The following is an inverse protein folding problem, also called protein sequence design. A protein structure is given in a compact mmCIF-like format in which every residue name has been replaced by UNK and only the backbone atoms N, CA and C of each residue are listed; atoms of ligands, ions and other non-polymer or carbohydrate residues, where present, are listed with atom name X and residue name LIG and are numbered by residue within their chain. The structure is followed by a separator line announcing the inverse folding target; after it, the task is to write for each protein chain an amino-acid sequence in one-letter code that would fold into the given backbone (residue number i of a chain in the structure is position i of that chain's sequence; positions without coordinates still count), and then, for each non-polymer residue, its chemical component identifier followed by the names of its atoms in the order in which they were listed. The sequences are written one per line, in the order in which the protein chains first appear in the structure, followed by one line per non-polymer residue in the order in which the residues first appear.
data_IF_046917592912
#
_entry.id   IF_046917592912
#
_cell.length_a   1.000
_cell.length_b   1.000
_cell.length_c   1.000
_cell.angle_alpha   90.00
_cell.angle_beta   90.00
_cell.angle_gamma   90.00
#
_symmetry.space_group_name_H-M   'P 1'
#
loop_
_entity.id
_entity.type
_entity.pdbx_description
1 polymer ?
#
# COMPACT_ATOMS: atom_id res chain seq x y z
N UNK A 1 28.29 33.43 5.42
CA UNK A 1 27.49 34.02 3.55
C UNK A 1 27.41 32.61 3.31
N UNK A 2 25.99 32.19 3.50
CA UNK A 2 25.68 30.47 3.37
C UNK A 2 25.18 30.42 1.58
N UNK A 3 25.67 29.42 0.88
CA UNK A 3 25.73 29.29 -0.68
C UNK A 3 23.96 28.88 -0.73
N UNK A 4 23.43 29.51 -1.06
CA UNK A 4 21.63 29.38 -1.42
C UNK A 4 21.45 28.28 -2.29
N UNK A 5 22.92 27.69 -3.28
CA UNK A 5 23.04 26.30 -4.48
C UNK A 5 22.87 25.14 -3.53
N UNK A 6 22.96 25.36 -2.27
CA UNK A 6 23.03 23.89 -1.32
C UNK A 6 21.96 23.68 -0.71
N UNK A 7 20.91 24.21 -0.54
CA UNK A 7 19.61 24.21 -0.28
C UNK A 7 18.87 23.35 -1.29
N UNK A 8 19.21 22.30 -1.28
CA UNK A 8 18.32 20.87 -2.22
C UNK A 8 17.10 20.64 -1.46
N UNK A 9 16.12 20.42 -1.90
CA UNK A 9 14.84 19.84 -1.20
C UNK A 9 15.10 18.84 -0.33
N UNK A 10 16.00 17.67 -0.64
CA UNK A 10 16.83 16.73 -0.56
C UNK A 10 17.04 16.86 1.22
N UNK A 11 18.32 17.71 1.32
CA UNK A 11 18.60 18.55 2.12
C UNK A 11 17.79 19.14 3.28
N UNK A 12 17.18 19.93 2.85
CA UNK A 12 16.03 20.28 3.22
C UNK A 12 15.07 19.30 4.38
N UNK A 13 14.70 18.02 3.70
CA UNK A 13 14.29 17.04 4.43
C UNK A 13 15.10 16.32 5.61
N UNK A 14 16.48 16.28 5.29
CA UNK A 14 17.48 15.74 6.18
C UNK A 14 17.84 16.31 7.83
N UNK A 15 17.57 17.57 7.11
CA UNK A 15 17.94 18.69 8.23
C UNK A 15 16.56 19.00 9.31
N UNK A 16 15.45 18.64 8.90
CA UNK A 16 13.98 18.48 9.14
C UNK A 16 14.11 17.39 9.88
N UNK A 17 14.65 16.13 9.08
CA UNK A 17 14.44 14.80 10.30
C UNK A 17 15.88 14.81 11.17
N UNK A 18 16.50 15.68 10.89
CA UNK A 18 17.91 15.72 12.37
C UNK A 18 17.39 16.49 13.34
N UNK A 19 17.07 17.39 12.99
CA UNK A 19 15.73 18.33 14.08
C UNK A 19 15.21 17.78 14.48
N UNK A 20 14.32 16.92 14.34
CA UNK A 20 13.09 16.00 14.78
C UNK A 20 13.80 14.96 15.89
N UNK A 21 14.96 14.93 15.28
CA UNK A 21 15.56 13.27 16.45
C UNK A 21 16.67 14.18 17.43
N UNK A 22 16.65 15.05 17.26
CA UNK A 22 17.59 16.02 18.43
C UNK A 22 16.43 16.74 19.48
N UNK A 23 15.67 16.47 19.21
CA UNK A 23 14.29 16.98 20.04
C UNK A 23 14.08 15.80 21.58
N UNK A 24 14.77 16.26 22.70
CA UNK A 24 14.62 14.84 23.89
C UNK A 24 13.19 15.08 24.22
N UNK A 25 12.09 15.70 24.46
CA UNK A 25 11.22 15.93 24.34
C UNK A 25 9.92 15.19 23.37
N UNK A 26 10.46 14.86 22.46
CA UNK A 26 9.68 14.35 21.30
C UNK A 26 8.70 13.08 20.67
N UNK A 27 8.09 12.49 21.96
CA UNK A 27 7.84 11.32 21.59
C UNK A 27 6.72 11.98 20.67
N UNK A 28 6.85 11.53 19.19
CA UNK A 28 6.31 11.46 17.86
C UNK A 28 5.27 10.19 18.17
N UNK A 29 3.83 10.29 19.11
CA UNK A 29 2.98 9.35 19.29
C UNK A 29 2.64 8.81 17.67
N UNK A 30 3.52 8.05 17.02
CA UNK A 30 2.90 7.02 15.98
C UNK A 30 2.38 6.22 16.60
N UNK A 31 1.09 6.30 17.64
CA UNK A 31 0.32 5.41 17.97
C UNK A 31 -0.32 5.01 16.97
N UNK A 32 -0.06 3.49 16.91
CA UNK A 32 -1.06 2.60 16.63
C UNK A 32 -2.71 2.35 16.22
N UNK A 33 -2.95 3.50 17.13
CA UNK A 33 -4.52 4.16 17.15
C UNK A 33 -5.76 4.36 15.99
N UNK A 34 -6.44 3.25 15.50
CA UNK A 34 -6.99 2.96 14.86
C UNK A 34 -7.84 4.75 15.16
N UNK A 35 -8.04 5.82 14.13
CA UNK A 35 -9.04 7.13 14.25
C UNK A 35 -10.34 6.40 14.24
N UNK A 36 -11.26 6.19 15.41
CA UNK A 36 -12.37 5.57 15.41
C UNK A 36 -13.11 7.17 15.00
N UNK A 37 -14.56 6.18 14.42
CA UNK A 37 -15.71 7.33 14.38
C UNK A 37 -16.28 8.22 15.52
N UNK A 38 -15.57 7.60 16.81
CA UNK A 38 -15.49 8.26 17.95
C UNK A 38 -14.47 9.30 18.08
N UNK A 39 -13.65 9.49 17.44
CA UNK A 39 -12.57 10.63 17.78
C UNK A 39 -13.12 11.46 17.24
N UNK A 40 -12.82 12.69 17.68
CA UNK A 40 -13.37 13.99 17.22
C UNK A 40 -11.73 14.90 17.18
N UNK A 41 -11.72 16.09 16.22
CA UNK A 41 -10.80 16.74 16.25
C UNK A 41 -11.37 17.90 17.86
N UNK A 42 -10.29 18.24 18.46
CA UNK A 42 -10.91 19.60 18.84
C UNK A 42 -11.52 20.63 17.73
N UNK A 43 -12.40 21.65 18.69
CA UNK A 43 -12.98 22.73 18.02
C UNK A 43 -11.78 23.47 17.63
N UNK A 44 -11.85 24.74 16.65
CA UNK A 44 -11.10 25.56 16.16
C UNK A 44 -11.01 26.47 17.24
N UNK A 45 -10.22 27.10 18.07
CA UNK A 45 -9.52 28.16 19.31
C UNK A 45 -9.93 29.67 18.36
N UNK A 46 -10.89 30.17 18.21
CA UNK A 46 -10.99 31.50 17.46
C UNK A 46 -10.45 32.47 18.17
N UNK A 47 -9.26 32.79 18.70
CA UNK A 47 -8.45 33.48 19.49
C UNK A 47 -8.75 35.12 18.79
N UNK A 48 -9.44 35.96 19.63
CA UNK A 48 -8.95 37.10 19.42
C UNK A 48 -7.86 37.96 19.99
N UNK A 49 -7.53 39.81 19.37
CA UNK A 49 -6.72 39.84 19.35
C UNK A 49 -6.40 40.21 21.00
N UNK A 50 -5.39 40.01 21.42
CA UNK A 50 -5.53 40.19 23.55
C UNK A 50 -5.34 41.88 23.67
N UNK A 51 -6.29 41.39 24.38
CA UNK A 51 -6.80 42.66 25.33
C UNK A 51 -6.03 43.38 26.24
N UNK A 52 -4.59 42.97 26.55
CA UNK A 52 -3.59 43.26 26.91
C UNK A 52 -2.48 44.19 26.03
N UNK A 53 -2.77 44.79 24.57
CA UNK A 53 -1.98 45.46 23.60
C UNK A 53 -3.26 47.06 23.94
N UNK A 54 -2.44 47.81 23.61
CA UNK A 54 -3.19 49.47 23.86
C UNK A 54 -3.40 49.27 22.62
N UNK A 55 -4.93 49.98 22.14
CA UNK A 55 -5.21 50.17 21.40
C UNK A 55 -4.77 51.30 20.32
N UNK A 56 -4.58 51.12 19.03
CA UNK A 56 -3.49 51.97 18.56
C UNK A 56 -4.47 53.14 18.27
N UNK A 57 -3.57 54.17 18.64
CA UNK A 57 -3.62 55.92 18.40
C UNK A 57 -3.50 56.30 17.00
N UNK A 58 -3.99 56.16 16.12
CA UNK A 58 -3.23 56.83 14.76
C UNK A 58 -3.54 58.18 14.45
N UNK A 59 -4.19 58.70 15.33
CA UNK A 59 -4.32 60.36 15.05
C UNK A 59 -2.97 60.88 14.68
N UNK A 60 -1.65 59.89 15.75
CA UNK A 60 -0.06 60.93 15.05
C UNK A 60 0.15 60.84 13.62
N UNK A 61 -0.54 59.95 13.03
CA UNK A 61 -0.01 59.94 11.70
C UNK A 61 -1.03 60.66 10.53
N UNK A 62 -1.90 61.45 11.24
CA UNK A 62 -3.42 62.13 10.25
C UNK A 62 -2.36 63.73 10.37
N UNK A 63 -0.97 64.33 11.38
CA UNK A 63 -0.77 65.31 11.23
C UNK A 63 0.06 65.97 9.68
N UNK A 64 -0.73 67.07 8.99
CA UNK A 64 -0.47 67.39 8.08
C UNK A 64 1.18 68.23 7.99
N UNK A 65 2.11 68.28 6.35
CA UNK A 65 3.21 69.25 6.50
C UNK A 65 2.60 70.58 7.09
N UNK A 66 2.13 70.72 7.06
CA UNK A 66 1.80 72.36 7.05
C UNK A 66 1.59 72.36 8.94
N UNK A 67 1.00 71.69 9.36
CA UNK A 67 0.75 71.68 10.50
C UNK A 67 2.63 71.64 11.69
N UNK A 68 2.92 70.54 10.78
CA UNK A 68 4.54 70.13 11.58
C UNK A 68 5.10 71.47 11.13
N UNK A 69 5.06 72.56 10.20
CA UNK A 69 6.28 73.77 9.94
C UNK A 69 6.18 74.72 10.83
N UNK A 70 4.63 74.60 11.61
CA UNK A 70 4.42 75.75 12.94
C UNK A 70 4.57 75.23 14.44
N UNK A 71 4.94 73.99 14.51
CA UNK A 71 5.51 73.66 15.60
C UNK A 71 6.51 74.09 16.00
N UNK A 72 6.82 74.19 17.49
CA UNK A 72 7.89 74.43 18.41
C UNK A 72 8.93 73.22 18.58
N UNK A 73 10.13 73.24 18.75
CA UNK A 73 10.99 72.26 19.01
C UNK A 73 10.72 71.44 19.83
N UNK A 74 10.17 71.64 20.48
CA UNK A 74 9.55 70.92 22.02
C UNK A 74 8.25 69.71 21.50
N UNK A 75 7.39 70.58 20.74
CA UNK A 75 6.23 70.04 20.53
C UNK A 75 6.44 68.73 19.65
N UNK A 76 7.31 69.20 18.11
CA UNK A 76 8.30 68.31 17.42
C UNK A 76 8.64 67.12 18.57
N UNK A 77 9.54 66.95 19.08
CA UNK A 77 9.89 66.28 20.10
C UNK A 77 9.34 65.18 20.69
N UNK A 78 7.93 65.93 21.05
CA UNK A 78 6.77 64.68 22.15
C UNK A 78 5.92 64.19 20.87
N UNK A 79 5.97 64.74 19.78
CA UNK A 79 5.27 64.14 18.55
C UNK A 79 6.34 63.30 17.86
N UNK A 80 7.44 63.40 18.02
CA UNK A 80 8.03 62.38 17.45
C UNK A 80 8.20 60.91 18.76
N UNK A 81 8.12 61.31 20.10
CA UNK A 81 8.03 60.39 21.10
C UNK A 81 6.89 59.25 21.37
N UNK A 82 5.95 60.46 21.06
CA UNK A 82 4.62 59.40 20.98
C UNK A 82 4.67 58.54 19.35
N UNK A 83 5.04 59.33 18.59
CA UNK A 83 5.11 58.37 17.32
C UNK A 83 6.07 57.18 16.93
N UNK A 84 7.26 56.89 17.97
CA UNK A 84 7.69 55.78 18.23
C UNK A 84 7.29 55.41 19.24
N UNK A 85 6.11 55.70 20.23
CA UNK A 85 5.54 54.62 21.14
C UNK A 85 4.21 53.62 20.29
N UNK A 86 3.73 55.20 19.51
CA UNK A 86 2.71 54.35 18.38
C UNK A 86 2.90 53.54 17.75
N UNK A 87 4.28 53.16 16.91
CA UNK A 87 4.89 52.46 16.22
C UNK A 87 5.40 51.37 17.00
N UNK A 88 5.96 51.34 18.20
CA UNK A 88 6.08 49.82 18.85
C UNK A 88 4.86 49.38 19.22
N UNK A 89 3.53 50.33 19.82
CA UNK A 89 2.39 49.09 19.97
C UNK A 89 1.93 48.63 18.76
N UNK A 90 2.20 49.50 17.35
CA UNK A 90 1.79 48.62 16.22
C UNK A 90 2.46 47.64 15.91
N UNK A 91 3.45 47.40 16.45
CA UNK A 91 4.76 45.98 15.94
C UNK A 91 4.05 44.69 16.88
N UNK A 92 3.50 45.18 18.18
CA UNK A 92 3.18 44.65 18.80
C UNK A 92 1.40 43.51 18.70
N UNK A 93 0.86 44.30 17.84
CA UNK A 93 -0.20 44.16 17.23
C UNK A 93 0.01 43.42 16.04
N UNK A 94 0.93 43.44 15.31
CA UNK A 94 1.87 42.80 14.14
C UNK A 94 1.80 41.30 14.25
N UNK A 95 2.88 41.41 15.76
CA UNK A 95 3.41 40.19 16.18
C UNK A 95 2.01 39.39 16.83
N UNK A 96 1.52 40.08 17.45
CA UNK A 96 0.27 39.17 17.90
C UNK A 96 -0.82 38.58 17.43
N UNK A 97 -0.72 39.20 15.79
CA UNK A 97 -1.87 38.80 14.69
C UNK A 97 -1.22 37.82 13.25
N UNK A 98 -0.05 37.74 13.78
CA UNK A 98 0.80 36.81 13.09
C UNK A 98 1.18 35.16 13.68
N UNK A 99 0.89 35.72 14.98
CA UNK A 99 0.66 34.76 16.06
C UNK A 99 -0.82 33.77 16.23
N UNK A 100 -1.71 34.56 15.67
CA UNK A 100 -3.13 34.09 15.62
C UNK A 100 -3.01 33.62 14.16
N UNK A 101 -2.69 34.10 13.17
CA UNK A 101 -2.63 33.79 11.49
C UNK A 101 -2.17 32.05 11.81
N UNK A 102 -0.74 32.02 12.50
CA UNK A 102 -0.31 30.68 12.69
C UNK A 102 -0.97 29.47 13.24
N UNK A 103 -1.03 30.30 14.27
CA UNK A 103 -2.41 29.24 15.12
C UNK A 103 -3.46 28.40 14.69
N UNK A 104 -3.78 29.44 13.60
CA UNK A 104 -5.40 29.45 13.09
C UNK A 104 -4.58 27.80 11.67
N UNK A 105 -3.91 28.67 10.84
CA UNK A 105 -3.13 27.63 10.00
C UNK A 105 -3.02 26.42 10.31
N UNK A 106 -2.37 26.44 11.42
CA UNK A 106 -1.80 25.08 11.94
C UNK A 106 -2.76 23.98 12.37
N UNK A 107 -3.71 24.57 12.61
CA UNK A 107 -5.51 23.95 13.15
C UNK A 107 -5.84 23.62 11.35
N UNK A 108 -5.68 24.15 10.84
CA UNK A 108 -6.55 24.04 9.29
C UNK A 108 -5.03 22.94 8.76
N UNK A 109 -4.38 22.93 8.87
CA UNK A 109 -3.38 21.42 8.46
C UNK A 109 -3.80 20.58 9.45
N UNK A 110 -3.84 20.30 10.23
CA UNK A 110 -4.38 19.41 11.28
C UNK A 110 -5.20 18.65 10.65
N UNK A 111 -6.88 19.43 10.70
CA UNK A 111 -7.74 19.14 10.51
C UNK A 111 -7.84 18.84 9.27
N UNK A 112 -7.14 19.20 7.94
CA UNK A 112 -7.06 18.24 7.02
C UNK A 112 -6.67 17.22 6.21
N UNK A 113 -5.29 16.80 7.15
CA UNK A 113 -4.67 15.44 8.04
C UNK A 113 -5.53 14.77 8.41
N UNK A 114 -6.51 14.81 9.36
CA UNK A 114 -7.26 14.34 10.26
C UNK A 114 -8.13 14.00 8.79
N UNK A 115 -9.00 14.54 8.32
CA UNK A 115 -9.95 14.34 7.63
C UNK A 115 -9.66 13.40 5.97
N UNK A 116 -8.19 13.52 5.78
CA UNK A 116 -7.56 12.46 4.64
C UNK A 116 -7.53 11.06 5.49
N UNK A 117 -6.94 11.35 6.54
CA UNK A 117 -6.81 10.09 7.64
C UNK A 117 -8.14 8.99 7.54
N UNK A 118 -9.44 10.11 7.97
CA UNK A 118 -10.65 9.46 8.01
C UNK A 118 -11.11 8.75 6.71
N UNK A 119 -10.86 9.54 5.48
CA UNK A 119 -11.22 9.50 4.37
C UNK A 119 -10.71 8.20 3.48
N UNK A 120 -9.37 8.03 4.12
CA UNK A 120 -8.40 6.45 3.74
C UNK A 120 -9.03 5.56 4.48
N UNK A 121 -9.07 5.64 5.63
CA UNK A 121 -10.20 4.67 6.86
C UNK A 121 -11.41 4.08 6.46
N UNK A 122 -12.18 5.00 5.92
CA UNK A 122 -13.73 4.93 5.06
C UNK A 122 -13.30 3.80 3.77
N UNK A 123 -12.56 4.35 2.90
CA UNK A 123 -12.48 4.10 1.79
C UNK A 123 -11.90 2.38 1.69
N UNK A 124 -10.78 1.92 2.94
CA UNK A 124 -10.13 0.71 2.87
C UNK A 124 -11.16 -0.51 3.75
N UNK A 125 -12.21 0.32 4.47
CA UNK A 125 -13.46 -0.35 5.01
C UNK A 125 -14.64 -0.78 3.81
N UNK A 126 -14.46 0.21 2.59
CA UNK A 126 -15.62 -0.07 1.13
C UNK A 126 -15.22 -0.93 0.32
N UNK A 127 -13.13 -1.26 0.45
CA UNK A 127 -12.93 -1.65 -0.27
C UNK A 127 -12.73 -3.46 0.39
N UNK A 128 -12.72 -3.25 1.28
CA UNK A 128 -13.26 -4.93 2.03
C UNK A 128 -14.46 -5.37 1.95
N UNK A 129 -15.41 -4.54 2.45
CA UNK A 129 -16.95 -5.02 1.98
C UNK A 129 -16.99 -5.07 0.09
N UNK A 130 -16.96 -4.60 -0.46
CA UNK A 130 -16.41 -4.64 -2.29
C UNK A 130 -15.92 -6.49 -2.40
N UNK A 131 -15.34 -6.52 -1.70
CA UNK A 131 -14.53 -7.94 -2.14
C UNK A 131 -16.04 -8.56 -1.77
N UNK A 132 -16.96 -9.10 -0.78
CA UNK A 132 -17.56 -10.02 -0.03
C UNK A 132 -18.83 -9.52 -0.67
N UNK A 133 -19.44 -8.17 -0.99
CA UNK A 133 -20.94 -7.95 -1.29
C UNK A 133 -21.39 -8.50 -2.81
N UNK A 134 -22.41 -9.09 -2.51
CA UNK A 134 -22.69 -9.56 -3.69
C UNK A 134 -23.35 -8.60 -5.28
N UNK A 135 -22.96 -7.36 -4.82
CA UNK A 135 -23.43 -5.92 -6.06
C UNK A 135 -22.73 -5.09 -5.09
N UNK A 136 -21.64 -4.72 -5.84
CA UNK A 136 -20.49 -3.69 -5.43
C UNK A 136 -21.86 -1.79 -6.17
N UNK A 137 -22.45 -2.06 -5.29
CA UNK A 137 -23.48 -0.67 -6.34
C UNK A 137 -22.57 0.74 -5.68
N UNK A 138 -21.19 0.42 -4.97
CA UNK A 138 -20.27 1.73 -4.42
C UNK A 138 -18.99 1.45 -5.46
N UNK A 139 -19.03 1.07 -6.75
CA UNK A 139 -18.28 1.17 -7.72
C UNK A 139 -17.47 2.93 -7.51
N UNK A 140 -16.41 2.47 -6.63
CA UNK A 140 -15.32 3.90 -6.23
C UNK A 140 -16.37 4.82 -5.34
N UNK A 141 -17.18 4.91 -4.23
CA UNK A 141 -17.26 5.26 -3.05
C UNK A 141 -18.69 6.38 -3.46
N UNK A 142 -18.59 6.55 -5.34
CA UNK A 142 -19.68 7.91 -5.63
C UNK A 142 -20.82 7.21 -5.34
N UNK A 143 -21.95 7.63 -4.89
CA UNK A 143 -23.34 7.30 -4.92
C UNK A 143 -24.04 7.78 -6.78
N UNK A 144 -23.76 6.85 -7.34
CA UNK A 144 -24.24 6.30 -8.84
C UNK A 144 -25.91 6.38 -8.95
N UNK A 145 -26.52 6.58 -10.11
CA UNK A 145 -27.26 6.91 -10.04
C UNK A 145 -27.89 5.07 -10.92
N UNK A 146 -28.61 4.49 -10.51
CA UNK A 146 -28.46 2.91 -11.09
C UNK A 146 -29.14 3.08 -12.31
N UNK A 147 -29.87 3.78 -12.82
CA UNK A 147 -30.29 3.76 -14.40
C UNK A 147 -29.52 4.57 -15.35
N UNK A 148 -27.75 5.24 -14.96
CA UNK A 148 -27.13 5.40 -16.01
C UNK A 148 -26.68 4.22 -16.41
N UNK A 149 -26.73 4.67 -18.29
CA UNK A 149 -25.82 3.55 -18.86
C UNK A 149 -24.36 2.87 -18.66
N UNK A 150 -23.91 4.05 -18.19
CA UNK A 150 -22.33 3.64 -18.00
C UNK A 150 -22.43 2.28 -16.72
N UNK A 151 -23.21 2.30 -15.64
CA UNK A 151 -23.79 1.74 -14.72
C UNK A 151 -24.18 0.00 -14.71
N UNK A 152 -25.32 -0.05 -15.92
CA UNK A 152 -25.58 -0.91 -17.15
C UNK A 152 -24.46 -1.74 -17.39
N UNK A 153 -23.57 -1.34 -18.06
CA UNK A 153 -22.23 -1.55 -19.05
C UNK A 153 -21.23 -2.41 -17.94
N UNK A 154 -20.96 -1.27 -17.02
CA UNK A 154 -20.04 -2.19 -15.93
C UNK A 154 -20.45 -3.33 -14.92
N UNK A 155 -21.94 -3.43 -14.48
CA UNK A 155 -22.48 -4.66 -14.42
C UNK A 155 -22.16 -5.68 -15.23
N UNK A 156 -22.52 -5.70 -16.31
CA UNK A 156 -22.66 -6.27 -17.19
C UNK A 156 -20.90 -6.82 -17.60
N UNK A 157 -20.30 -6.42 -17.34
CA UNK A 157 -18.69 -6.30 -17.72
C UNK A 157 -18.27 -7.27 -16.44
N UNK A 158 -18.62 -6.72 -15.16
CA UNK A 158 -18.38 -7.64 -13.76
C UNK A 158 -19.04 -9.01 -13.45
N UNK A 159 -20.65 -9.09 -14.40
CA UNK A 159 -20.53 -10.38 -14.30
C UNK A 159 -20.03 -10.97 -15.43
N UNK A 160 -19.75 -10.83 -17.23
CA UNK A 160 -19.09 -11.72 -18.10
C UNK A 160 -17.74 -12.61 -17.16
N UNK A 161 -17.05 -11.16 -16.33
CA UNK A 161 -15.63 -11.69 -15.79
C UNK A 161 -16.05 -12.95 -14.65
N UNK A 162 -16.43 -12.37 -13.96
CA UNK A 162 -17.29 -13.70 -13.16
C UNK A 162 -17.75 -14.83 -14.21
N UNK A 163 -18.27 -14.96 -14.91
CA UNK A 163 -18.80 -15.86 -15.37
C UNK A 163 -17.73 -16.82 -15.99
N UNK A 164 -16.74 -16.03 -16.69
CA UNK A 164 -15.63 -16.03 -17.12
C UNK A 164 -14.35 -16.90 -16.43
N UNK A 165 -14.18 -16.70 -14.84
CA UNK A 165 -13.57 -17.56 -13.71
C UNK A 165 -14.09 -18.76 -13.28
N UNK A 166 -15.59 -19.01 -13.31
CA UNK A 166 -15.90 -20.04 -12.72
C UNK A 166 -15.81 -20.85 -13.98
N UNK A 167 -15.66 -20.34 -15.06
CA UNK A 167 -15.98 -21.40 -16.46
C UNK A 167 -14.37 -21.72 -16.45
N UNK A 168 -13.16 -20.90 -16.28
CA UNK A 168 -11.69 -21.38 -16.28
C UNK A 168 -11.60 -22.33 -15.32
N UNK A 169 -12.23 -22.26 -14.14
CA UNK A 169 -11.93 -22.96 -13.16
C UNK A 169 -13.15 -24.61 -12.98
N UNK A 170 -14.06 -24.30 -13.83
CA UNK A 170 -14.60 -26.13 -14.33
C UNK A 170 -13.12 -26.81 -15.32
N UNK A 171 -12.67 -25.72 -16.71
CA UNK A 171 -11.61 -26.16 -16.94
C UNK A 171 -10.63 -26.33 -16.28
N UNK A 172 -9.92 -25.65 -15.48
CA UNK A 172 -8.75 -26.31 -14.75
C UNK A 172 -9.01 -27.34 -13.53
N UNK A 173 -10.69 -27.74 -13.32
CA UNK A 173 -10.96 -29.23 -12.82
C UNK A 173 -10.61 -30.16 -13.82
N UNK A 174 -11.61 -30.25 -14.76
CA UNK A 174 -11.27 -30.92 -16.05
C UNK A 174 -10.18 -31.82 -16.71
N UNK A 175 -9.49 -30.47 -16.41
CA UNK A 175 -7.83 -30.62 -16.98
C UNK A 175 -7.02 -31.56 -15.59
N UNK A 176 -7.52 -31.48 -14.58
CA UNK A 176 -6.93 -32.06 -13.47
C UNK A 176 -7.04 -33.79 -13.62
N UNK A 177 -8.45 -34.10 -13.51
CA UNK A 177 -9.13 -34.96 -13.55
C UNK A 177 -8.58 -35.73 -15.01
N UNK A 178 -8.35 -35.20 -16.01
CA UNK A 178 -7.66 -35.73 -17.34
C UNK A 178 -6.21 -35.92 -17.19
N UNK A 179 -5.59 -35.47 -16.46
CA UNK A 179 -4.54 -35.51 -15.95
C UNK A 179 -3.95 -37.20 -15.59
N UNK A 180 -5.15 -36.92 -13.96
CA UNK A 180 -4.92 -38.08 -13.27
C UNK A 180 -5.01 -39.71 -13.93
N UNK A 181 -6.32 -39.39 -14.93
CA UNK A 181 -6.50 -40.79 -15.64
C UNK A 181 -5.44 -41.38 -16.57
N UNK A 182 -4.64 -39.82 -17.34
CA UNK A 182 -3.52 -40.36 -17.77
C UNK A 182 -2.40 -40.67 -17.27
N UNK A 183 -2.07 -40.40 -16.08
CA UNK A 183 -1.12 -40.95 -15.15
C UNK A 183 -1.45 -42.03 -15.22
N UNK A 184 -2.70 -42.52 -13.86
CA UNK A 184 -3.01 -43.96 -13.74
C UNK A 184 -3.20 -45.24 -14.74
N UNK A 185 -3.42 -44.73 -15.76
CA UNK A 185 -3.31 -45.83 -17.16
C UNK A 185 -1.86 -45.66 -17.48
N UNK A 186 -0.92 -44.90 -17.08
CA UNK A 186 0.50 -45.42 -17.54
C UNK A 186 1.31 -45.78 -16.76
N UNK A 187 0.91 -45.98 -15.48
CA UNK A 187 1.06 -46.50 -14.18
C UNK A 187 0.70 -48.31 -14.04
N UNK A 188 -0.26 -48.33 -15.02
CA UNK A 188 -1.03 -49.51 -15.24
C UNK A 188 -0.14 -50.25 -16.10
N UNK A 189 -0.03 -50.12 -17.25
CA UNK A 189 0.94 -50.27 -17.74
C UNK A 189 2.90 -50.21 -17.51
N UNK A 190 2.86 -49.56 -17.00
CA UNK A 190 4.23 -50.08 -16.57
C UNK A 190 4.74 -51.02 -15.04
N UNK A 191 3.62 -50.85 -14.56
CA UNK A 191 2.98 -52.13 -13.44
C UNK A 191 3.07 -53.80 -14.33
N UNK A 192 2.45 -53.67 -15.54
CA UNK A 192 2.75 -55.07 -16.17
C UNK A 192 3.23 -55.39 -17.05
N UNK A 193 4.40 -54.29 -17.13
CA UNK A 193 6.17 -54.41 -17.92
C UNK A 193 7.13 -54.83 -16.53
N UNK A 194 6.78 -54.00 -15.64
CA UNK A 194 7.54 -54.69 -14.22
C UNK A 194 7.17 -56.42 -14.18
N UNK A 195 5.78 -56.30 -14.02
CA UNK A 195 5.96 -57.78 -13.48
C UNK A 195 6.45 -58.69 -15.16
N UNK A 196 6.30 -58.72 -16.16
CA UNK A 196 6.77 -59.27 -17.00
C UNK A 196 7.89 -59.24 -16.93
N UNK A 197 9.17 -58.38 -17.01
CA UNK A 197 10.05 -58.41 -16.47
C UNK A 197 10.32 -59.44 -15.40
N UNK A 198 10.23 -59.41 -14.65
CA UNK A 198 10.50 -59.95 -13.21
C UNK A 198 10.32 -61.67 -13.35
N UNK A 199 8.84 -62.06 -14.13
CA UNK A 199 8.70 -63.05 -14.61
C UNK A 199 9.94 -63.63 -15.44
N UNK A 200 10.38 -62.87 -16.41
CA UNK A 200 11.79 -63.01 -17.30
C UNK A 200 12.80 -63.47 -16.46
N UNK A 201 13.02 -62.72 -15.34
CA UNK A 201 14.06 -62.88 -14.88
C UNK A 201 14.35 -64.48 -14.01
N UNK A 202 12.97 -64.17 -13.24
CA UNK A 202 13.31 -65.69 -12.90
C UNK A 202 13.08 -66.82 -13.64
N UNK A 203 12.39 -66.87 -14.94
CA UNK A 203 12.59 -68.03 -16.14
C UNK A 203 14.46 -67.93 -16.49
N UNK A 204 14.91 -66.64 -16.19
CA UNK A 204 16.34 -66.80 -16.69
C UNK A 204 17.45 -67.22 -15.36
N UNK A 205 17.04 -67.28 -14.05
CA UNK A 205 17.60 -67.62 -12.90
C UNK A 205 17.79 -69.08 -12.67
N UNK A 206 16.35 -69.28 -13.08
CA UNK A 206 16.09 -70.98 -13.10
C UNK A 206 17.08 -71.69 -14.53
N UNK A 207 16.66 -71.14 -15.49
CA UNK A 207 17.48 -71.92 -16.69
C UNK A 207 19.09 -71.57 -16.49
N UNK A 208 19.75 -70.70 -15.48
CA UNK A 208 20.79 -69.98 -15.29
C UNK A 208 21.15 -71.57 -14.38
N UNK A 209 20.42 -71.94 -13.19
CA UNK A 209 20.61 -72.78 -12.00
C UNK A 209 20.98 -74.15 -12.45
N UNK A 210 20.00 -74.62 -13.61
CA UNK A 210 20.04 -75.90 -14.34
C UNK A 210 21.30 -76.14 -14.88
N UNK A 211 21.34 -74.74 -15.88
CA UNK A 211 22.86 -74.86 -16.80
C UNK A 211 24.13 -74.68 -15.78
N UNK A 212 23.91 -74.47 -14.55
CA UNK A 212 25.32 -74.55 -13.87
C UNK A 212 25.39 -76.09 -13.11
N UNK A 213 24.08 -76.67 -12.93
CA UNK A 213 23.67 -78.40 -12.40
C UNK A 213 25.15 -78.79 -13.49
N UNK A 214 24.54 -78.96 -14.32
CA UNK A 214 25.29 -79.37 -15.24
C UNK A 214 26.67 -79.32 -15.83
N UNK A 215 27.18 -78.24 -14.69
CA UNK A 215 29.11 -78.22 -15.10
C UNK A 215 28.91 -77.09 -16.67
N UNK A 216 27.97 -76.84 -16.76
CA UNK A 216 28.50 -75.86 -18.05
C UNK A 216 29.10 -74.72 -17.82
N UNK A 217 30.09 -74.06 -18.32
CA UNK A 217 31.24 -72.91 -18.39
C UNK A 217 30.74 -71.77 -18.24
N UNK A 218 31.24 -70.76 -17.08
CA UNK A 218 30.51 -69.36 -17.15
C UNK A 218 30.32 -68.72 -18.67
N UNK A 219 31.05 -69.04 -19.25
CA UNK A 219 30.78 -68.39 -20.49
C UNK A 219 30.12 -68.77 -21.05
N UNK A 220 29.14 -69.63 -21.63
CA UNK A 220 28.17 -70.41 -21.90
C UNK A 220 26.56 -70.19 -21.16
N UNK A 221 26.70 -69.42 -20.17
CA UNK A 221 25.45 -68.73 -19.82
C UNK A 221 24.43 -67.81 -20.43
N UNK A 222 23.41 -68.09 -20.75
CA UNK A 222 22.01 -66.80 -21.54
C UNK A 222 22.79 -65.73 -20.43
N UNK A 223 22.43 -64.07 -21.45
CA UNK A 223 22.67 -63.40 -21.01
C UNK A 223 21.33 -62.62 -20.17
N UNK A 224 21.26 -62.28 -18.91
CA UNK A 224 20.35 -61.37 -17.94
C UNK A 224 19.75 -60.68 -19.07
N UNK A 225 18.48 -60.80 -19.12
CA UNK A 225 17.00 -60.16 -19.32
C UNK A 225 17.28 -58.34 -19.12
N UNK A 226 17.41 -57.75 -19.79
CA UNK A 226 17.70 -56.21 -19.74
C UNK A 226 16.25 -55.75 -19.42
N UNK A 227 16.16 -54.59 -18.20
CA UNK A 227 15.04 -54.22 -18.10
C UNK A 227 14.38 -53.29 -18.83
N UNK A 228 13.44 -53.07 -19.34
CA UNK A 228 12.25 -52.11 -19.89
C UNK A 228 12.26 -51.39 -19.32
N UNK A 229 13.08 -49.61 -20.75
CA UNK A 229 12.76 -48.65 -19.85
C UNK A 229 10.92 -48.60 -20.14
N UNK A 230 10.73 -47.16 -18.87
CA UNK A 230 9.60 -46.52 -18.37
C UNK A 230 9.03 -46.20 -19.90
N UNK A 231 7.77 -46.36 -20.32
CA UNK A 231 7.54 -45.80 -21.50
C UNK A 231 7.76 -44.33 -21.29
N UNK A 232 8.32 -43.42 -23.16
CA UNK A 232 8.09 -42.03 -22.88
C UNK A 232 6.55 -41.66 -22.83
N UNK A 233 6.62 -40.92 -21.80
CA UNK A 233 5.08 -39.72 -22.35
C UNK A 233 4.97 -39.35 -24.31
N UNK A 234 4.12 -39.30 -24.22
CA UNK A 234 3.72 -38.61 -25.42
C UNK A 234 3.87 -36.83 -25.11
N UNK A 235 4.38 -36.06 -25.74
CA UNK A 235 4.62 -34.54 -25.60
C UNK A 235 3.81 -33.94 -25.65
N UNK A 236 2.52 -33.91 -24.34
CA UNK A 236 1.72 -33.35 -24.13
C UNK A 236 2.26 -31.57 -24.20
N UNK A 237 1.75 -31.09 -25.47
CA UNK A 237 2.48 -29.59 -24.94
C UNK A 237 1.58 -28.98 -23.98
N UNK A 238 2.25 -28.51 -22.35
CA UNK A 238 2.15 -27.82 -21.58
C UNK A 238 1.47 -26.87 -21.80
N UNK A 239 -0.05 -26.69 -21.23
CA UNK A 239 -0.14 -25.41 -21.11
C UNK A 239 0.21 -24.33 -20.36
N UNK A 240 0.30 -23.38 -20.85
CA UNK A 240 1.72 -22.03 -20.26
C UNK A 240 1.70 -22.40 -18.80
N UNK A 241 2.25 -22.53 -18.18
CA UNK A 241 2.79 -22.24 -16.57
C UNK A 241 2.35 -20.72 -16.35
N UNK A 242 1.18 -20.69 -15.84
CA UNK A 242 0.30 -19.31 -15.45
C UNK A 242 1.12 -19.46 -13.98
N UNK A 243 1.90 -18.70 -14.03
CA UNK A 243 3.23 -18.42 -12.37
C UNK A 243 1.88 -18.58 -11.18
N UNK A 244 2.64 -19.70 -10.13
CA UNK A 244 2.01 -19.81 -8.84
C UNK A 244 2.97 -18.44 -8.58
N UNK A 245 2.59 -17.26 -8.37
CA UNK A 245 2.77 -16.50 -7.47
C UNK A 245 1.46 -16.37 -6.49
N UNK A 246 1.17 -17.23 -5.53
CA UNK A 246 0.04 -17.32 -4.20
C UNK A 246 1.30 -17.28 -3.15
N UNK A 247 1.72 -16.40 -2.46
CA UNK A 247 2.00 -15.72 -1.49
C UNK A 247 1.14 -15.67 -0.84
N UNK A 248 0.85 -17.21 0.01
CA UNK A 248 -0.21 -17.49 1.11
C UNK A 248 0.70 -17.16 2.40
N UNK A 249 0.63 -15.91 2.66
CA UNK A 249 1.31 -15.28 4.00
C UNK A 249 0.14 -15.66 4.99
N UNK A 250 0.41 -16.55 5.80
CA UNK A 250 -0.07 -17.37 6.99
C UNK A 250 0.51 -16.18 7.90
N UNK A 251 -0.25 -15.02 8.77
CA UNK A 251 0.09 -14.87 9.70
C UNK A 251 -1.03 -15.63 10.96
N UNK A 252 -0.54 -16.62 11.48
CA UNK A 252 -0.93 -16.95 12.92
C UNK A 252 -0.39 -16.42 13.89
N UNK A 253 -0.08 -15.65 14.64
CA UNK A 253 -0.31 -15.12 15.98
C UNK A 253 -0.25 -13.76 16.42
#
# INVERSE_FOLDING_TARGET
MIDPALYTPSKRMRFMTSALATTSSGSFLVSKDTITSTSRLPNPVLEGPPTTIPRLDLTVLELDDKELEGMSKNELLEASKRMRQTIGVANQHIVARDGIIESSHATIVLQNVFCERQSQALQAKEKKKNKTSRVALSMGGLGRHLTDPEWIAKTEEAQKARDAEAAAKVRRAEGREAARIAKDAREKVWKDIKAAHEKAVAAWEERCRDLRAIRTRAKDLPKKPVRPKKPKAPAVEEPPAGGDDDESSSDEE
#
